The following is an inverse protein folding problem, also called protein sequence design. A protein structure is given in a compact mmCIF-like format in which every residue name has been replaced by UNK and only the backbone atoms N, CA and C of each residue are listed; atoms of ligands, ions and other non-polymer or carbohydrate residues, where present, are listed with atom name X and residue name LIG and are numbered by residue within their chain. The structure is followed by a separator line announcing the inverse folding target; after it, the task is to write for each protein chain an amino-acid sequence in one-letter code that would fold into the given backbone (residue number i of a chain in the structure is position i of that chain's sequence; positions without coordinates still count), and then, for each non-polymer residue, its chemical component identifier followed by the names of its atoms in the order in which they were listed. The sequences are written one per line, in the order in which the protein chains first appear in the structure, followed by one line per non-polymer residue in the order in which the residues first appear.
data_IF_707278984973
#
_entry.id   IF_707278984973
#
_cell.length_a   1.000
_cell.length_b   1.000
_cell.length_c   1.000
_cell.angle_alpha   90.00
_cell.angle_beta   90.00
_cell.angle_gamma   90.00
#
_symmetry.space_group_name_H-M   'P 1'
#
loop_
_entity.id
_entity.type
_entity.pdbx_description
1 polymer ?
#
# COMPACT_ATOMS: atom_id res chain seq x y z
N UNK A 1 3.88 2.88 -21.91
CA UNK A 1 4.07 4.08 -20.72
C UNK A 1 4.12 4.09 -19.35
N UNK A 2 5.03 4.56 -18.60
CA UNK A 2 4.84 4.17 -17.33
C UNK A 2 4.17 3.84 -16.34
N UNK A 3 3.88 3.53 -15.55
CA UNK A 3 2.38 3.44 -14.71
C UNK A 3 2.51 3.10 -13.45
N UNK A 4 1.70 3.45 -11.92
CA UNK A 4 2.13 2.67 -11.00
C UNK A 4 0.45 1.96 -10.21
N UNK A 5 0.83 1.37 -9.32
CA UNK A 5 -0.17 1.05 -8.95
C UNK A 5 -0.54 1.04 -7.45
N UNK A 6 -1.72 1.78 -7.18
CA UNK A 6 -2.40 1.91 -5.65
C UNK A 6 -2.91 1.34 -5.21
N UNK A 7 -3.04 0.94 -4.07
CA UNK A 7 -3.75 -0.33 -3.28
C UNK A 7 -3.96 0.18 -1.67
N UNK A 8 -5.59 -0.16 -1.97
CA UNK A 8 -6.05 0.43 0.02
C UNK A 8 -6.81 -1.51 0.41
N UNK A 9 -5.85 -2.08 0.82
CA UNK A 9 -6.42 -2.98 1.45
C UNK A 9 -7.68 -3.11 2.54
N UNK A 10 -8.65 -4.25 2.25
CA UNK A 10 -9.00 -4.49 3.61
C UNK A 10 -9.69 -6.03 3.68
N UNK A 11 -9.94 -6.63 4.80
CA UNK A 11 -10.06 -7.83 5.08
C UNK A 11 -10.14 -9.01 3.68
N UNK A 12 -9.54 -9.22 3.72
CA UNK A 12 -9.41 -10.30 2.54
C UNK A 12 -9.41 -9.89 0.86
N UNK A 13 -9.58 -8.52 0.79
CA UNK A 13 -9.43 -7.95 -0.65
C UNK A 13 -8.48 -6.28 -0.70
N UNK A 14 -8.03 -6.03 -1.55
CA UNK A 14 -7.76 -4.80 -1.96
C UNK A 14 -8.93 -4.15 -3.06
N UNK A 15 -8.57 -2.42 -3.00
CA UNK A 15 -8.66 -1.95 -4.35
C UNK A 15 -7.42 -1.43 -4.61
N UNK A 16 -7.51 -1.96 -6.48
CA UNK A 16 -6.26 -1.57 -6.94
C UNK A 16 -6.85 -0.61 -7.92
N UNK A 17 -5.97 0.23 -8.15
CA UNK A 17 -6.27 1.64 -9.36
C UNK A 17 -4.33 1.42 -10.09
N UNK A 18 -4.81 1.57 -11.83
CA UNK A 18 -3.22 1.74 -12.01
C UNK A 18 -3.89 2.96 -12.73
N UNK A 19 -2.68 3.92 -12.55
CA UNK A 19 -2.48 4.97 -13.44
C UNK A 19 -1.08 5.56 -13.74
N UNK A 20 -1.31 5.37 -15.48
CA UNK A 20 -0.48 6.26 -15.91
C UNK A 20 -0.50 7.71 -15.98
N UNK A 21 0.76 8.62 -16.73
CA UNK A 21 0.66 9.98 -16.53
C UNK A 21 0.75 9.85 -18.77
N UNK A 22 0.17 10.87 -19.01
CA UNK A 22 0.87 10.80 -20.42
C UNK A 22 0.70 13.05 -20.51
N UNK A 23 2.04 12.89 -20.90
CA UNK A 23 1.88 14.65 -21.30
C UNK A 23 1.42 15.47 -20.05
N UNK A 24 2.01 14.95 -18.74
CA UNK A 24 1.26 15.76 -17.38
C UNK A 24 -0.18 15.73 -17.09
N UNK A 25 -0.80 14.89 -17.73
CA UNK A 25 -2.14 14.44 -17.05
C UNK A 25 -2.08 13.12 -16.63
N UNK A 26 -3.06 12.43 -15.61
CA UNK A 26 -3.02 11.21 -15.14
C UNK A 26 -4.49 10.72 -15.95
N UNK A 27 -4.12 9.36 -15.86
CA UNK A 27 -5.29 8.85 -16.60
C UNK A 27 -5.55 7.38 -15.80
N UNK A 28 -6.50 6.83 -16.00
CA UNK A 28 -6.71 5.40 -15.05
C UNK A 28 -6.45 4.70 -16.55
N UNK A 29 -5.47 3.58 -16.11
CA UNK A 29 -5.46 2.49 -17.33
C UNK A 29 -6.10 1.75 -16.83
N UNK A 30 -6.40 0.66 -15.50
CA UNK A 30 -7.66 0.30 -15.03
C UNK A 30 -7.84 0.27 -13.73
N UNK A 31 -8.67 -0.47 -13.24
CA UNK A 31 -9.04 -0.75 -11.56
C UNK A 31 -9.58 -1.51 -11.51
N UNK A 32 -9.95 -2.61 -10.47
CA UNK A 32 -10.07 -3.71 -9.99
C UNK A 32 -10.41 -3.64 -8.79
N UNK A 33 -10.86 -4.68 -8.20
CA UNK A 33 -10.91 -6.10 -6.83
C UNK A 33 -9.84 -6.28 -6.87
N UNK A 34 -9.15 -6.54 -6.14
CA UNK A 34 -8.77 -7.96 -5.87
C UNK A 34 -8.76 -8.89 -4.75
N UNK A 35 -8.51 -9.93 -4.94
CA UNK A 35 -8.59 -10.92 -3.53
C UNK A 35 -7.74 -11.66 -3.19
N UNK A 36 -7.32 -11.63 -2.02
CA UNK A 36 -6.83 -12.17 -1.37
C UNK A 36 -6.98 -13.36 -0.26
N UNK A 37 -7.79 -13.91 -0.47
CA UNK A 37 -7.89 -14.83 0.53
C UNK A 37 -9.16 -15.60 -0.83
N UNK A 38 -8.93 -17.04 -0.39
CA UNK A 38 -10.31 -18.12 -0.88
C UNK A 38 -11.11 -18.03 -0.14
N UNK A 39 -10.86 -18.48 1.03
CA UNK A 39 -11.58 -19.15 2.08
C UNK A 39 -12.03 -17.82 2.99
N UNK A 40 -13.15 -17.92 3.26
CA UNK A 40 -14.14 -16.97 3.74
C UNK A 40 -13.34 -16.48 5.32
N UNK A 41 -12.84 -17.74 6.15
CA UNK A 41 -12.41 -17.56 7.42
C UNK A 41 -10.67 -16.97 7.38
N UNK A 42 -10.33 -17.20 6.75
CA UNK A 42 -9.01 -16.93 5.88
C UNK A 42 -9.15 -15.08 6.19
N UNK A 43 -9.97 -14.55 6.11
CA UNK A 43 -10.51 -12.99 6.01
C UNK A 43 -10.25 -12.41 7.29
N UNK A 44 -10.08 -13.68 8.26
CA UNK A 44 -10.25 -13.25 9.78
C UNK A 44 -9.81 -14.46 10.60
N UNK A 45 -8.13 -14.94 10.56
CA UNK A 45 -7.66 -15.79 10.87
C UNK A 45 -7.29 -15.95 12.09
N UNK A 46 -7.53 -14.87 12.84
CA UNK A 46 -7.29 -14.77 14.15
C UNK A 46 -8.27 -15.11 15.17
N UNK A 47 -9.76 -14.32 14.56
CA UNK A 47 -11.19 -14.42 14.89
C UNK A 47 -11.31 -16.27 14.93
N UNK A 48 -10.81 -16.89 13.70
CA UNK A 48 -11.08 -18.19 13.54
C UNK A 48 -10.57 -19.02 14.24
N UNK A 49 -9.13 -18.97 15.14
CA UNK A 49 -8.63 -19.08 16.00
C UNK A 49 -9.45 -19.38 17.53
N UNK A 50 -10.16 -18.05 17.63
CA UNK A 50 -10.15 -17.60 19.03
C UNK A 50 -10.53 -18.97 19.77
N UNK A 51 -11.32 -19.59 19.71
CA UNK A 51 -12.06 -20.83 20.70
C UNK A 51 -11.19 -22.47 19.96
N UNK A 52 -9.94 -22.21 19.46
CA UNK A 52 -8.85 -23.63 19.68
C UNK A 52 -8.32 -23.24 20.97
N UNK A 53 -7.83 -24.62 20.81
CA UNK A 53 -6.43 -24.80 21.86
C UNK A 53 -5.46 -24.10 21.21
N UNK A 54 -4.03 -24.18 22.02
CA UNK A 54 -3.28 -22.92 21.54
C UNK A 54 -2.03 -23.38 20.06
N UNK A 55 -1.78 -24.69 20.08
CA UNK A 55 -1.21 -25.34 18.66
C UNK A 55 -2.03 -25.47 17.56
N UNK A 56 -3.33 -25.42 17.91
CA UNK A 56 -4.57 -25.31 16.75
C UNK A 56 -4.63 -24.32 16.01
N UNK A 57 -4.94 -23.26 17.33
CA UNK A 57 -4.76 -21.88 17.14
C UNK A 57 -3.56 -21.04 16.43
N UNK A 58 -2.34 -21.41 16.38
CA UNK A 58 -1.53 -21.31 16.04
C UNK A 58 -1.12 -21.68 14.69
N UNK A 59 -1.47 -22.94 14.36
CA UNK A 59 -1.71 -23.47 13.27
C UNK A 59 -2.60 -22.85 11.62
N UNK A 60 -3.67 -22.55 12.45
CA UNK A 60 -4.94 -21.66 12.13
C UNK A 60 -4.22 -20.47 11.52
N UNK A 61 -3.77 -19.36 12.33
CA UNK A 61 -3.34 -18.05 11.94
C UNK A 61 -2.50 -18.19 10.58
N UNK A 62 -1.10 -19.15 11.31
CA UNK A 62 -0.02 -19.38 10.58
C UNK A 62 -0.49 -19.60 9.22
N UNK A 63 -1.36 -20.81 8.68
CA UNK A 63 -1.96 -20.89 7.47
C UNK A 63 -2.86 -20.07 6.91
N UNK A 64 -3.36 -18.93 7.29
CA UNK A 64 -4.18 -17.61 6.92
C UNK A 64 -2.84 -16.72 6.61
N UNK A 65 -2.09 -16.48 7.51
CA UNK A 65 -0.92 -15.45 7.01
C UNK A 65 -0.31 -16.30 5.82
N UNK A 66 0.36 -17.18 5.82
CA UNK A 66 0.67 -17.94 4.34
C UNK A 66 0.26 -17.65 3.28
N UNK A 67 -1.39 -17.92 3.34
CA UNK A 67 -2.45 -18.00 2.12
C UNK A 67 -2.55 -16.26 1.41
N UNK A 68 -2.73 -15.70 2.33
CA UNK A 68 -2.71 -14.22 1.80
C UNK A 68 -1.45 -13.94 1.13
N UNK A 69 -0.08 -14.41 1.85
CA UNK A 69 1.17 -13.64 1.40
C UNK A 69 1.27 -14.56 -0.50
N UNK A 70 0.61 -15.72 0.06
CA UNK A 70 0.99 -16.11 -1.57
C UNK A 70 -0.17 -15.82 -2.38
N UNK A 71 -1.13 -15.46 -2.05
CA UNK A 71 -1.98 -14.81 -2.72
C UNK A 71 -1.79 -13.37 -3.41
N UNK A 72 -1.71 -12.65 -1.92
CA UNK A 72 -0.97 -11.41 -2.85
C UNK A 72 -0.01 -11.30 -3.94
N UNK A 73 0.93 -12.27 -3.70
CA UNK A 73 1.89 -12.27 -4.36
C UNK A 73 1.49 -12.66 -5.84
N UNK A 74 0.83 -13.89 -5.96
CA UNK A 74 0.08 -14.04 -7.14
C UNK A 74 -0.69 -13.23 -8.34
N UNK A 75 -1.63 -12.35 -7.36
CA UNK A 75 -2.57 -11.45 -7.64
C UNK A 75 -1.27 -10.07 -8.44
N UNK A 76 -0.60 -9.73 -7.37
CA UNK A 76 0.45 -9.01 -7.60
C UNK A 76 1.47 -9.16 -9.25
N UNK A 77 1.71 -10.71 -9.64
CA UNK A 77 2.42 -10.79 -11.05
C UNK A 77 1.16 -10.66 -11.66
N UNK A 78 -0.12 -11.36 -11.96
CA UNK A 78 -0.93 -11.11 -12.92
C UNK A 78 -0.96 -9.83 -13.20
N UNK A 79 -1.12 -8.47 -11.85
CA UNK A 79 -1.60 -7.51 -12.43
C UNK A 79 -0.64 -6.95 -13.17
N UNK A 80 0.63 -7.15 -12.82
CA UNK A 80 2.25 -6.50 -13.61
C UNK A 80 2.41 -7.18 -15.01
N UNK A 81 1.78 -8.66 -14.98
CA UNK A 81 1.49 -9.51 -16.33
C UNK A 81 0.29 -8.60 -17.54
N UNK A 82 -0.50 -8.44 -16.80
CA UNK A 82 -1.24 -7.56 -17.75
C UNK A 82 -0.92 -5.77 -17.86
N UNK A 83 -0.13 -5.18 -17.23
CA UNK A 83 -0.04 -4.38 -17.60
C UNK A 83 1.33 -4.08 -18.93
N UNK A 84 1.85 -5.21 -18.24
CA UNK A 84 3.35 -5.54 -19.48
C UNK A 84 2.67 -5.94 -21.01
N UNK A 85 1.55 -6.74 -20.70
CA UNK A 85 0.81 -7.05 -22.35
C UNK A 85 0.18 -5.58 -22.34
N UNK A 86 -0.29 -4.86 -21.88
CA UNK A 86 -1.35 -3.56 -22.72
C UNK A 86 0.39 -2.67 -22.92
N UNK A 87 1.64 -2.95 -22.90
CA UNK A 87 2.88 -2.45 -23.34
C UNK A 87 3.10 -1.05 -22.11
N UNK A 88 2.51 -1.42 -21.18
CA UNK A 88 2.78 -0.63 -20.01
C UNK A 88 4.06 -1.03 -18.90
N UNK A 89 4.59 -0.21 -18.64
CA UNK A 89 5.57 -0.84 -17.55
C UNK A 89 4.98 -0.42 -16.32
N UNK A 90 5.23 -0.78 -15.02
CA UNK A 90 5.10 -0.94 -14.12
C UNK A 90 6.21 -0.66 -12.79
N UNK A 91 5.79 1.05 -12.51
CA UNK A 91 7.58 1.14 -12.13
C UNK A 91 7.01 1.58 -10.49
N UNK A 92 5.80 0.97 -9.87
CA UNK A 92 6.12 1.35 -8.18
C UNK A 92 4.74 1.01 -8.06
N UNK A 93 4.41 0.69 -6.68
CA UNK A 93 3.19 0.13 -6.40
C UNK A 93 3.28 1.30 -4.50
N UNK A 94 2.02 1.84 -4.42
CA UNK A 94 1.75 2.53 -3.44
C UNK A 94 1.07 1.70 -2.43
N UNK A 95 0.73 1.65 -1.29
CA UNK A 95 -0.14 0.52 -0.47
C UNK A 95 0.09 1.87 0.75
N UNK A 96 -1.60 1.90 0.74
CA UNK A 96 -2.24 2.50 2.22
C UNK A 96 -1.98 1.58 3.09
N UNK A 97 -1.30 2.21 4.16
CA UNK A 97 -0.95 1.55 5.87
C UNK A 97 -1.56 2.43 6.92
N UNK A 98 -1.41 1.35 7.63
CA UNK A 98 -1.85 2.11 9.42
C UNK A 98 -0.80 2.03 10.05
N UNK A 99 -1.28 2.61 11.35
CA UNK A 99 0.29 3.10 12.38
C UNK A 99 0.50 1.30 12.62
N UNK A 100 1.90 1.16 12.75
CA UNK A 100 2.59 0.16 12.64
C UNK A 100 2.34 -0.48 14.51
N UNK A 101 1.83 -1.73 14.38
CA UNK A 101 1.77 -2.34 15.57
C UNK A 101 2.58 -3.07 16.28
N UNK A 102 2.56 -3.00 17.20
CA UNK A 102 3.91 -3.76 18.23
C UNK A 102 3.72 -5.06 17.73
N UNK A 103 5.15 -5.71 18.00
CA UNK A 103 5.53 -7.07 17.72
C UNK A 103 5.34 -7.88 18.39
N UNK A 104 3.45 -8.15 18.48
CA UNK A 104 2.93 -9.44 19.71
C UNK A 104 3.00 -11.14 18.83
N UNK A 105 3.38 -11.59 19.77
CA UNK A 105 3.28 -13.08 19.60
C UNK A 105 1.85 -13.33 19.24
N UNK A 106 1.71 -14.75 18.53
CA UNK A 106 0.08 -14.83 17.84
C UNK A 106 -0.81 -15.31 19.31
N UNK A 107 0.34 -15.92 20.41
CA UNK A 107 -0.87 -15.91 21.99
C UNK A 107 -1.02 -14.51 21.90
N UNK A 108 -0.06 -13.49 22.28
CA UNK A 108 -0.46 -12.19 22.83
C UNK A 108 -1.77 -11.55 21.90
N UNK A 109 -1.34 -11.51 20.97
CA UNK A 109 -2.80 -11.41 19.76
C UNK A 109 -3.99 -11.34 20.15
N UNK A 110 -3.79 -13.11 20.39
CA UNK A 110 -5.36 -13.85 20.63
C UNK A 110 -6.06 -13.73 21.80
N UNK A 111 -5.27 -13.40 22.87
CA UNK A 111 -5.47 -13.13 24.58
C UNK A 111 -6.47 -11.72 24.68
N UNK A 112 -6.17 -11.02 23.27
CA UNK A 112 -6.91 -9.94 23.64
C UNK A 112 -7.56 -9.43 22.47
N UNK A 113 -8.73 -9.64 22.39
CA UNK A 113 -10.02 -9.25 20.94
C UNK A 113 -9.14 -8.07 20.38
N UNK A 114 -8.89 -6.91 20.95
CA UNK A 114 -8.77 -5.89 20.24
C UNK A 114 -7.44 -5.69 19.32
N UNK A 115 -6.76 -7.15 19.73
CA UNK A 115 -5.02 -6.96 19.26
C UNK A 115 -5.48 -7.93 18.25
N UNK A 116 -6.59 -8.94 17.55
CA UNK A 116 -7.12 -9.37 16.78
C UNK A 116 -7.52 -8.57 15.58
N UNK A 117 -8.49 -7.80 16.04
CA UNK A 117 -8.52 -6.39 14.89
C UNK A 117 -7.57 -5.85 14.51
N UNK A 118 -6.71 -5.54 15.65
CA UNK A 118 -5.23 -5.13 14.78
C UNK A 118 -4.29 -5.86 14.18
N UNK A 119 -4.14 -7.30 13.84
CA UNK A 119 -3.63 -8.06 13.13
C UNK A 119 -3.75 -8.35 12.20
N UNK A 120 -4.93 -8.36 12.48
CA UNK A 120 -6.12 -8.49 11.06
C UNK A 120 -6.12 -7.39 9.65
N UNK A 121 -6.35 -6.14 10.44
CA UNK A 121 -5.94 -5.19 9.47
C UNK A 121 -4.49 -4.62 9.03
N UNK A 122 -3.45 -5.10 9.77
CA UNK A 122 -1.99 -5.19 9.70
C UNK A 122 -1.88 -6.31 8.15
N UNK A 123 -2.44 -7.13 8.63
CA UNK A 123 -2.03 -8.53 7.85
C UNK A 123 -2.48 -8.52 5.91
N UNK A 124 -3.33 -7.65 5.55
CA UNK A 124 -3.08 -7.76 4.02
C UNK A 124 -2.73 -6.52 3.81
N UNK A 125 -2.39 -5.35 4.53
CA UNK A 125 -1.66 -4.58 4.42
C UNK A 125 0.20 -5.07 3.86
N UNK A 126 0.28 -5.78 5.02
CA UNK A 126 2.26 -6.73 5.14
C UNK A 126 1.57 -7.70 3.39
N UNK A 127 0.71 -8.29 3.63
CA UNK A 127 0.57 -9.25 2.33
C UNK A 127 0.93 -8.48 1.25
N UNK A 128 0.63 -7.31 0.72
CA UNK A 128 0.73 -6.03 -0.17
C UNK A 128 1.96 -5.68 -0.42
N UNK A 129 2.92 -4.97 0.38
CA UNK A 129 3.90 -4.76 0.55
C UNK A 129 5.08 -6.00 0.33
N UNK A 130 4.70 -7.38 0.95
CA UNK A 130 5.47 -8.05 0.28
C UNK A 130 5.34 -8.74 -0.97
N UNK A 131 3.95 -8.62 -1.54
CA UNK A 131 4.11 -8.66 -3.25
C UNK A 131 4.68 -7.68 -4.05
N UNK A 132 4.78 -6.39 -3.35
CA UNK A 132 5.24 -5.45 -3.91
C UNK A 132 6.95 -5.83 -4.44
N UNK A 133 7.18 -5.73 -3.08
CA UNK A 133 8.88 -6.40 -2.94
C UNK A 133 8.93 -7.68 -4.04
N UNK A 134 8.14 -8.59 -4.06
CA UNK A 134 8.51 -10.00 -4.84
C UNK A 134 8.18 -9.53 -6.44
N UNK A 135 7.81 -9.19 -6.49
CA UNK A 135 8.03 -8.17 -7.90
C UNK A 135 8.33 -7.32 -8.50
N UNK A 136 9.42 -6.99 -7.67
CA UNK A 136 10.78 -5.94 -7.53
C UNK A 136 10.27 -4.17 -8.16
N UNK A 137 8.79 -4.02 -7.34
CA UNK A 137 8.19 -3.23 -7.40
C UNK A 137 8.72 -1.80 -6.65
N UNK A 138 9.15 -0.88 -6.97
CA UNK A 138 9.02 0.56 -6.09
C UNK A 138 8.38 0.39 -4.89
N UNK A 139 8.51 0.23 -3.85
CA UNK A 139 7.19 0.56 -2.91
C UNK A 139 7.20 1.40 -2.19
N UNK A 140 5.98 2.08 -2.15
CA UNK A 140 5.86 3.34 -2.10
C UNK A 140 4.73 3.31 -0.04
N UNK A 141 4.73 2.99 0.97
CA UNK A 141 3.86 3.10 2.00
C UNK A 141 3.54 4.32 1.97
N UNK A 142 2.17 4.22 2.39
CA UNK A 142 1.98 5.65 2.74
C UNK A 142 1.21 5.44 3.85
N UNK A 143 0.72 6.09 5.16
CA UNK A 143 -0.19 6.15 6.13
C UNK A 143 -1.49 6.73 6.02
N UNK A 144 -2.07 6.08 5.90
CA UNK A 144 -3.70 6.38 5.22
C UNK A 144 -4.12 7.79 5.74
N UNK A 145 -3.99 7.90 6.82
CA UNK A 145 -3.94 9.21 7.85
C UNK A 145 -3.53 10.84 7.30
N UNK A 146 -2.31 9.70 6.41
CA UNK A 146 -1.40 11.28 6.04
C UNK A 146 -1.46 11.44 4.12
N UNK A 147 -2.22 10.70 3.46
CA UNK A 147 -2.29 10.95 2.08
C UNK A 147 -2.73 12.10 1.48
N UNK A 148 -3.19 12.67 2.16
CA UNK A 148 -3.82 13.94 1.45
C UNK A 148 -2.56 14.80 1.52
N UNK A 149 -1.82 15.02 2.95
CA UNK A 149 -0.89 15.93 2.80
C UNK A 149 0.73 15.19 2.43
N UNK A 150 0.79 13.72 1.58
CA UNK A 150 1.67 13.53 0.94
C UNK A 150 1.59 13.78 -0.28
N UNK A 151 0.01 13.80 -0.95
CA UNK A 151 0.10 13.96 -2.22
C UNK A 151 0.08 15.47 -2.24
N UNK A 152 -0.25 16.60 -1.36
CA UNK A 152 -0.34 17.96 -1.68
C UNK A 152 1.08 17.99 -1.89
N UNK A 153 2.12 17.48 -1.48
CA UNK A 153 3.30 17.52 -1.17
C UNK A 153 4.36 17.13 -2.44
N UNK A 154 3.72 16.13 -2.84
CA UNK A 154 4.20 15.19 -3.83
C UNK A 154 3.95 16.02 -4.81
N UNK A 155 2.60 16.15 -5.33
CA UNK A 155 1.73 17.09 -6.59
C UNK A 155 1.84 18.81 -6.27
N UNK A 156 2.44 18.76 -5.47
CA UNK A 156 2.60 20.56 -5.55
C UNK A 156 1.39 21.74 -5.70
N UNK A 157 0.15 20.66 -5.49
CA UNK A 157 -1.22 20.71 -5.63
C UNK A 157 -2.46 21.06 -4.50
N UNK A 158 -2.70 22.01 -4.20
CA UNK A 158 -3.16 22.21 -2.92
C UNK A 158 -4.39 20.70 -2.93
N UNK A 159 -5.52 20.60 -1.80
CA UNK A 159 -6.60 19.55 -1.56
C UNK A 159 -7.74 19.90 -2.61
N UNK A 160 -7.84 20.93 -3.22
CA UNK A 160 -9.13 21.54 -3.95
C UNK A 160 -8.91 20.91 -4.93
N UNK A 161 -7.14 21.30 -5.50
CA UNK A 161 -7.12 20.59 -6.90
C UNK A 161 -7.25 19.00 -6.78
N UNK A 162 -6.49 18.51 -5.61
CA UNK A 162 -6.69 16.81 -5.66
C UNK A 162 -7.90 16.49 -5.90
N UNK A 163 -8.85 17.29 -5.38
CA UNK A 163 -10.30 16.88 -4.86
C UNK A 163 -10.80 16.94 -6.81
N UNK A 164 -10.25 17.82 -7.32
CA UNK A 164 -10.78 17.81 -9.14
C UNK A 164 -10.30 17.01 -9.72
N UNK A 165 -8.73 16.36 -9.53
CA UNK A 165 -8.29 15.60 -10.15
C UNK A 165 -9.33 14.39 -10.20
N UNK A 166 -8.98 14.04 -8.75
CA UNK A 166 -9.70 12.45 -8.62
C UNK A 166 -11.38 12.46 -9.28
N UNK A 167 -11.78 13.79 -8.97
CA UNK A 167 -13.11 13.35 -9.59
C UNK A 167 -13.00 13.58 -10.91
N UNK A 168 -12.11 14.29 -11.91
CA UNK A 168 -12.18 14.26 -13.39
C UNK A 168 -12.29 12.70 -13.86
N UNK A 169 -10.82 12.09 -12.69
CA UNK A 169 -10.59 10.35 -12.93
C UNK A 169 -11.82 9.43 -13.28
N UNK A 170 -12.58 10.33 -11.92
CA UNK A 170 -13.58 9.52 -11.81
C UNK A 170 -14.57 9.62 -13.36
N UNK A 171 -15.37 10.91 -13.57
CA UNK A 171 -15.59 10.45 -15.02
C UNK A 171 -15.33 10.18 -16.28
N UNK A 172 -14.15 10.35 -16.36
CA UNK A 172 -13.23 9.07 -17.40
C UNK A 172 -13.68 7.70 -17.25
N UNK A 173 -13.94 7.30 -15.86
CA UNK A 173 -13.78 5.62 -16.13
C UNK A 173 -15.40 5.20 -15.62
N UNK A 174 -16.30 6.24 -15.41
CA UNK A 174 -17.79 6.03 -14.26
C UNK A 174 -17.88 5.06 -13.32
N UNK A 175 -18.85 4.92 -12.81
CA UNK A 175 -19.06 3.86 -11.79
C UNK A 175 -18.42 2.30 -11.53
N UNK A 176 -18.07 1.87 -10.35
CA UNK A 176 -17.57 2.50 -9.51
C UNK A 176 -16.96 3.48 -9.06
N UNK A 177 -16.53 4.40 -8.62
CA UNK A 177 -15.75 5.33 -7.69
C UNK A 177 -15.74 5.71 -6.56
N UNK A 178 -15.95 4.56 -6.06
CA UNK A 178 -16.13 5.33 -4.56
C UNK A 178 -14.62 5.58 -3.39
N UNK A 179 -14.68 5.83 -2.49
CA UNK A 179 -13.63 5.98 -1.47
C UNK A 179 -12.52 4.99 -1.44
N UNK A 180 -12.74 3.95 -1.45
CA UNK A 180 -11.41 3.04 -1.63
C UNK A 180 -10.62 2.97 -3.02
N UNK A 181 -11.60 3.69 -4.52
CA UNK A 181 -11.02 3.49 -5.65
C UNK A 181 -10.26 4.88 -5.22
N UNK A 182 -10.69 6.29 -4.93
CA UNK A 182 -10.12 7.92 -4.92
C UNK A 182 -9.18 7.61 -4.17
N UNK A 183 -9.02 7.03 -3.02
CA UNK A 183 -7.45 6.62 -1.67
C UNK A 183 -6.72 6.15 -3.27
N UNK A 184 -7.08 4.89 -3.44
CA UNK A 184 -5.92 4.05 -4.40
C UNK A 184 -5.43 5.02 -5.45
N UNK A 185 -6.52 5.89 -6.53
CA UNK A 185 -5.58 6.65 -7.27
C UNK A 185 -4.71 7.58 -6.92
N UNK A 186 -5.27 8.24 -5.52
CA UNK A 186 -4.47 9.82 -4.96
C UNK A 186 -2.86 8.63 -4.71
N UNK A 187 -3.02 7.95 -3.92
CA UNK A 187 -1.69 6.40 -3.80
C UNK A 187 -0.84 6.60 -4.77
N UNK A 188 -1.69 6.07 -5.87
CA UNK A 188 -0.78 5.45 -7.42
C UNK A 188 -0.65 7.10 -7.75
N UNK A 189 -1.14 8.46 -7.95
CA UNK A 189 -0.56 9.92 -8.23
C UNK A 189 1.07 9.90 -7.54
N UNK A 190 0.78 9.63 -6.11
CA UNK A 190 2.37 9.83 -5.51
C UNK A 190 2.98 8.86 -5.57
N UNK A 191 2.84 7.84 -6.15
CA UNK A 191 3.75 6.61 -6.57
C UNK A 191 4.75 7.10 -7.75
N UNK A 192 4.08 7.75 -9.00
CA UNK A 192 4.35 7.83 -10.17
C UNK A 192 4.74 9.44 -10.41
N UNK A 193 5.10 9.98 -9.55
CA UNK A 193 5.92 10.99 -8.66
C UNK A 193 7.68 10.78 -8.49
N UNK A 194 7.51 9.59 -8.44
CA UNK A 194 8.85 9.07 -7.85
C UNK A 194 9.44 9.38 -6.51
N UNK A 195 10.75 9.52 -6.19
CA UNK A 195 11.07 9.36 -4.83
C UNK A 195 11.15 10.82 -4.76
N UNK A 196 10.29 11.85 -3.08
CA UNK A 196 10.33 13.04 -3.14
C UNK A 196 12.38 13.37 -2.57
N UNK A 197 12.58 14.19 -3.39
CA UNK A 197 13.68 14.49 -3.37
C UNK A 197 14.47 15.26 -1.57
N UNK A 198 14.07 14.62 -1.00
CA UNK A 198 14.96 14.81 0.26
C UNK A 198 15.91 15.65 0.01
N UNK A 199 16.37 17.05 -0.13
CA UNK A 199 17.00 17.81 -0.01
C UNK A 199 18.04 17.24 1.19
N UNK A 200 18.93 16.99 1.18
CA UNK A 200 19.46 16.75 2.15
C UNK A 200 20.65 17.98 2.42
N UNK A 201 19.96 19.05 3.70
CA UNK A 201 20.83 19.95 4.07
C UNK A 201 22.15 20.02 4.29
N UNK A 202 22.96 20.41 3.52
CA UNK A 202 24.50 20.59 3.39
C UNK A 202 24.73 21.09 5.09
N UNK A 203 25.17 19.99 5.27
CA UNK A 203 26.05 19.89 6.81
C UNK A 203 27.14 20.66 6.82
N UNK A 204 27.23 22.07 7.02
CA UNK A 204 28.52 22.83 6.81
C UNK A 204 30.03 22.13 7.58
N UNK A 205 30.90 22.57 6.62
CA UNK A 205 32.25 21.83 7.54
C UNK A 205 32.51 23.03 8.74
N UNK A 206 32.32 22.56 10.19
CA UNK A 206 32.89 23.42 11.36
C UNK A 206 34.47 23.84 11.24
N UNK A 207 34.77 25.14 10.29
CA UNK A 207 36.17 25.29 10.59
C UNK A 207 36.91 25.05 11.97
N UNK A 208 37.38 24.62 12.15
CA UNK A 208 38.13 23.86 13.19
C UNK A 208 39.23 25.32 13.35
N UNK A 209 39.13 26.07 14.21
CA UNK A 209 40.07 26.76 14.38
C UNK A 209 41.28 26.31 15.37
N UNK A 210 42.43 25.81 14.74
CA UNK A 210 43.38 25.70 15.31
C UNK A 210 44.53 26.74 15.64
N UNK A 211 44.27 27.20 16.97
CA UNK A 211 44.98 27.87 17.93
C UNK A 211 46.44 27.40 18.27
N UNK A 212 47.35 27.37 17.68
CA UNK A 212 48.67 27.11 18.16
C UNK A 212 49.05 27.85 19.87
N UNK A 213 49.40 27.36 20.51
CA UNK A 213 50.31 28.15 21.40
C UNK A 213 51.52 27.43 22.12
N UNK A 214 52.83 27.60 21.89
CA UNK A 214 53.77 27.41 22.66
C UNK A 214 53.53 26.30 23.88
#
# INVERSE_FOLDING_TARGET
MKVAFGMKAHSGWAALVVLGNRDGDFLVVDRCRVELVEDEWAKQPYHAAEDLNPDAARDVVLRGVATAYRIAVGEMREAVKRERERGNEVTACAVLVADPMPDWSIEEVLAVHFRMHKAEGALFRDALIRATKACGLRLVAIPEKMLTKHAESALKTPLSGLVKKIATLGKSVGPPWGKDQKQAALAAMVALQGPLEVKRSAAQPTSGNSRNRR
#
